data_IF_637623247603
#
_entry.id   IF_637623247603
#
_cell.length_a   1.000
_cell.length_b   1.000
_cell.length_c   1.000
_cell.angle_alpha   90.00
_cell.angle_beta   90.00
_cell.angle_gamma   90.00
#
_symmetry.space_group_name_H-M   'P 1'
#
loop_
_entity.id
_entity.type
_entity.pdbx_description
1 polymer ?
#
# COMPACT_ATOMS: atom_id res chain seq x y z
N UNK A 1 -7.19 -13.61 16.03
CA UNK A 1 -6.36 -13.54 17.12
C UNK A 1 -6.23 -11.73 16.63
N UNK A 2 -6.25 -11.25 17.84
CA UNK A 2 -6.30 -9.61 17.11
C UNK A 2 -5.22 -8.99 16.99
N UNK A 3 -4.49 -8.89 15.64
CA UNK A 3 -3.59 -7.97 15.53
C UNK A 3 -3.37 -6.44 16.21
N UNK A 4 -2.42 -5.83 16.51
CA UNK A 4 -2.98 -4.53 17.39
C UNK A 4 -2.81 -3.63 16.02
N UNK A 5 -4.58 -2.91 15.95
CA UNK A 5 -5.35 -2.69 14.85
C UNK A 5 -4.56 -1.26 14.18
N UNK A 6 -3.47 -0.24 14.58
CA UNK A 6 -3.09 0.20 14.23
C UNK A 6 -2.25 -0.32 13.17
N UNK A 7 -1.81 -1.44 12.63
CA UNK A 7 -1.17 -2.05 11.68
C UNK A 7 -1.83 -3.65 11.35
N UNK A 8 -3.33 -3.13 10.90
CA UNK A 8 -4.25 -4.36 10.22
C UNK A 8 -3.52 -5.03 9.25
N UNK A 9 -3.71 -6.39 8.57
CA UNK A 9 -2.97 -6.81 7.67
C UNK A 9 -4.15 -7.76 7.28
N UNK A 10 -4.65 -7.76 6.20
CA UNK A 10 -5.71 -8.78 5.62
C UNK A 10 -5.10 -9.34 4.48
N UNK A 11 -5.67 -10.86 4.04
CA UNK A 11 -4.94 -11.33 3.40
C UNK A 11 -6.25 -11.67 1.90
N UNK A 12 -5.99 -11.06 1.16
CA UNK A 12 -6.63 -11.10 -0.39
C UNK A 12 -6.43 -11.73 -1.12
N UNK A 13 -7.11 -12.98 -1.27
CA UNK A 13 -6.96 -14.21 -1.94
C UNK A 13 -8.21 -14.59 -2.91
N UNK A 14 -9.05 -13.25 -3.13
CA UNK A 14 -10.22 -13.69 -3.80
C UNK A 14 -10.17 -14.85 -5.42
N UNK A 15 -8.58 -14.64 -5.95
CA UNK A 15 -8.20 -14.95 -7.36
C UNK A 15 -7.10 -15.79 -7.00
N UNK A 16 -6.29 -16.15 -8.37
CA UNK A 16 -5.54 -16.69 -8.43
C UNK A 16 -3.91 -15.81 -7.82
N UNK A 17 -4.23 -14.67 -7.69
CA UNK A 17 -2.99 -13.64 -6.69
C UNK A 17 -3.32 -13.69 -5.13
N UNK A 18 -2.92 -14.53 -4.51
CA UNK A 18 -2.90 -14.22 -2.79
C UNK A 18 -1.69 -13.33 -2.49
N UNK A 19 -2.35 -12.42 -1.77
CA UNK A 19 -1.82 -11.59 -1.16
C UNK A 19 -1.73 -10.52 0.28
N UNK A 20 -0.49 -10.18 0.90
CA UNK A 20 -1.27 -9.45 2.24
C UNK A 20 -1.09 -8.29 1.83
N UNK A 21 -2.00 -7.26 2.75
CA UNK A 21 -2.26 -5.86 2.21
C UNK A 21 -2.80 -4.97 3.76
N UNK A 22 -2.00 -4.29 3.97
CA UNK A 22 -1.67 -3.51 5.25
C UNK A 22 -2.94 -2.03 5.05
N UNK A 23 -3.43 -1.75 5.98
CA UNK A 23 -3.82 -0.10 6.51
C UNK A 23 -2.86 1.14 6.44
N UNK A 24 -1.61 0.50 6.31
CA UNK A 24 -0.48 1.73 6.24
C UNK A 24 0.65 1.78 4.99
N UNK A 25 -0.42 1.36 4.36
CA UNK A 25 0.48 2.10 2.69
C UNK A 25 1.68 0.29 2.16
N UNK A 26 2.29 -0.42 2.87
CA UNK A 26 3.00 -1.79 2.43
C UNK A 26 1.46 -2.85 2.33
N UNK A 27 2.32 -3.72 1.51
CA UNK A 27 1.47 -5.02 0.62
C UNK A 27 2.58 -5.61 0.49
N UNK A 28 2.57 -7.22 0.15
CA UNK A 28 3.30 -7.89 -0.24
C UNK A 28 4.42 -8.72 0.49
N UNK A 29 4.45 -8.30 1.98
CA UNK A 29 4.92 -8.94 3.33
C UNK A 29 3.61 -9.92 4.18
N UNK A 30 4.34 -10.78 4.24
CA UNK A 30 4.15 -11.95 5.32
C UNK A 30 3.76 -11.48 6.70
N UNK A 31 2.66 -11.92 7.94
CA UNK A 31 2.71 -11.56 9.40
C UNK A 31 3.99 -12.17 9.75
N UNK A 32 4.82 -13.04 9.14
CA UNK A 32 5.98 -13.95 9.50
C UNK A 32 7.01 -12.90 9.14
N UNK A 33 7.14 -11.46 8.45
CA UNK A 33 7.81 -10.81 7.55
C UNK A 33 8.74 -12.18 6.55
N UNK A 34 7.92 -12.52 5.75
CA UNK A 34 8.51 -13.25 4.11
C UNK A 34 7.55 -12.87 3.22
N UNK A 35 8.22 -13.14 2.44
CA UNK A 35 7.44 -12.83 1.05
C UNK A 35 5.90 -13.23 1.46
N UNK A 36 4.70 -12.68 0.95
CA UNK A 36 3.57 -12.43 1.30
C UNK A 36 2.69 -12.38 0.15
N UNK A 37 2.98 -12.47 -0.93
CA UNK A 37 2.48 -12.70 -2.48
C UNK A 37 3.04 -13.58 -2.98
N UNK A 38 1.54 -14.40 -3.67
CA UNK A 38 1.86 -15.50 -4.11
C UNK A 38 1.09 -16.03 -5.57
N UNK A 39 1.83 -16.51 -6.86
CA UNK A 39 0.95 -16.69 -7.50
C UNK A 39 1.62 -17.84 -8.74
N UNK A 40 1.41 -18.57 -9.31
CA UNK A 40 -0.49 -18.71 -8.92
C UNK A 40 -0.79 -18.93 -7.37
N UNK A 41 -2.07 -18.96 -6.76
CA UNK A 41 -2.48 -18.75 -5.25
C UNK A 41 -1.98 -20.44 -5.06
N UNK A 42 -1.33 -21.32 -3.75
CA UNK A 42 -1.14 -22.21 -3.34
C UNK A 42 0.08 -23.24 -3.83
N UNK A 43 0.68 -22.28 -5.24
CA UNK A 43 2.05 -23.03 -6.01
C UNK A 43 3.30 -22.84 -5.13
N UNK A 44 3.13 -22.14 -3.89
CA UNK A 44 4.46 -21.64 -3.09
C UNK A 44 5.38 -21.59 -4.16
N UNK A 45 5.03 -20.64 -5.54
CA UNK A 45 5.94 -19.65 -5.88
C UNK A 45 5.70 -18.05 -5.22
N UNK A 46 6.59 -17.83 -4.50
CA UNK A 46 6.53 -16.25 -4.12
C UNK A 46 6.82 -14.73 -5.31
N UNK A 47 5.97 -14.39 -5.43
CA UNK A 47 5.82 -12.80 -6.52
C UNK A 47 6.73 -11.85 -5.68
N UNK A 48 6.26 -11.30 -4.56
CA UNK A 48 6.47 -10.04 -3.44
C UNK A 48 7.07 -10.52 -2.46
N UNK A 49 8.03 -10.13 -2.11
CA UNK A 49 8.48 -9.92 -0.67
C UNK A 49 8.05 -8.61 0.05
N UNK A 50 7.92 -8.03 -0.23
CA UNK A 50 7.30 -6.70 0.63
C UNK A 50 7.59 -5.43 -0.82
N UNK A 51 6.18 -4.61 -0.94
CA UNK A 51 6.12 -3.87 -1.56
C UNK A 51 5.03 -2.56 -0.77
N UNK A 52 5.39 -1.07 -1.18
CA UNK A 52 4.83 -0.06 -0.74
C UNK A 52 4.56 1.07 -1.32
N UNK A 53 3.84 2.25 -1.34
CA UNK A 53 3.57 3.43 -1.93
C UNK A 53 5.01 4.99 -1.29
N UNK A 54 5.73 5.25 -2.19
CA UNK A 54 6.81 6.23 -2.20
C UNK A 54 6.46 7.10 -2.66
N UNK A 55 6.28 8.27 -1.71
CA UNK A 55 6.11 9.53 -2.37
C UNK A 55 7.36 10.59 -2.02
N UNK A 56 7.90 11.20 -2.81
CA UNK A 56 9.30 12.41 -2.60
C UNK A 56 8.74 13.44 -3.42
N UNK A 57 9.24 14.59 -2.92
CA UNK A 57 9.20 16.03 -3.14
C UNK A 57 10.23 16.77 -2.78
N UNK A 58 9.69 18.25 -2.89
CA UNK A 58 10.69 19.27 -2.00
C UNK A 58 9.68 20.24 -1.21
N UNK A 59 9.28 20.17 -0.13
CA UNK A 59 8.74 21.16 0.83
C UNK A 59 9.13 22.02 1.38
N UNK A 60 9.00 23.45 0.95
CA UNK A 60 9.89 24.56 1.07
C UNK A 60 11.51 24.58 0.83
N UNK A 61 12.25 24.13 1.45
CA UNK A 61 13.70 23.66 1.25
C UNK A 61 13.86 22.71 1.23
N UNK A 62 13.43 21.30 1.87
CA UNK A 62 13.39 20.17 2.63
C UNK A 62 13.49 19.58 1.30
N UNK A 63 14.23 18.02 1.10
CA UNK A 63 13.79 17.40 -0.06
C UNK A 63 13.36 16.17 1.00
N UNK A 64 11.64 15.39 1.07
CA UNK A 64 11.28 14.52 1.76
C UNK A 64 10.82 13.70 1.07
N UNK A 65 11.01 11.96 1.63
CA UNK A 65 10.35 11.17 0.84
C UNK A 65 9.62 9.96 1.92
N UNK A 66 8.85 9.72 2.28
CA UNK A 66 7.96 8.89 2.45
C UNK A 66 7.33 7.88 2.12
N UNK A 67 7.54 6.28 2.73
CA UNK A 67 7.01 5.03 2.02
C UNK A 67 6.62 4.06 3.05
N UNK A 68 6.01 3.26 2.73
CA UNK A 68 4.62 2.77 2.87
C UNK A 68 5.55 0.88 3.10
N UNK A 69 6.73 0.92 2.85
CA UNK A 69 7.71 -0.29 2.75
C UNK A 69 8.86 0.35 2.40
N UNK A 70 9.91 0.02 3.60
CA UNK A 70 11.63 0.38 3.47
C UNK A 70 12.08 -1.14 2.35
N UNK A 71 12.74 -1.09 1.16
CA UNK A 71 13.60 -2.26 1.17
C UNK A 71 14.40 -2.51 1.86
N UNK A 72 14.90 -1.55 2.99
CA UNK A 72 16.11 -2.10 3.69
C UNK A 72 15.59 -2.03 5.07
N UNK A 73 14.62 -3.30 5.74
CA UNK A 73 14.57 -3.33 6.87
C UNK A 73 13.02 -3.30 7.24
N UNK A 74 12.21 -3.42 6.26
CA UNK A 74 10.52 -2.93 6.33
C UNK A 74 10.09 -2.66 6.96
N UNK A 75 10.51 -1.15 7.17
CA UNK A 75 10.03 -0.03 7.68
C UNK A 75 8.67 0.98 7.36
N UNK A 76 7.60 1.62 7.53
CA UNK A 76 6.60 2.36 7.36
C UNK A 76 6.93 3.77 7.96
N UNK A 77 6.13 4.49 6.92
CA UNK A 77 6.32 6.01 7.98
C UNK A 77 4.97 6.35 7.50
N UNK A 78 4.12 5.90 6.97
CA UNK A 78 2.40 6.51 7.28
C UNK A 78 1.76 5.94 8.27
N UNK A 79 0.83 6.38 9.21
CA UNK A 79 -0.36 5.89 9.86
C UNK A 79 -1.59 5.63 9.33
N UNK A 80 -2.09 4.77 9.66
CA UNK A 80 -3.79 4.86 8.84
C UNK A 80 -4.74 5.38 9.83
N UNK A 81 -5.69 5.87 9.04
CA UNK A 81 -6.47 6.61 9.28
C UNK A 81 -6.50 8.26 8.68
N UNK A 82 -7.39 8.90 9.07
CA UNK A 82 -7.02 10.71 9.07
C UNK A 82 -5.81 11.23 9.85
N UNK A 83 -5.44 12.17 9.78
CA UNK A 83 -4.31 13.11 10.21
C UNK A 83 -4.39 13.23 11.45
N UNK A 84 -5.59 13.75 12.43
CA UNK A 84 -6.25 13.98 13.54
C UNK A 84 -6.45 12.70 14.66
N UNK A 85 -6.19 11.68 13.64
CA UNK A 85 -5.93 10.53 14.92
C UNK A 85 -4.75 9.95 15.19
N UNK A 86 -3.61 10.62 14.61
CA UNK A 86 -1.97 10.44 14.96
C UNK A 86 -1.77 9.99 15.94
N UNK A 87 -2.08 11.21 17.32
CA UNK A 87 -1.69 12.03 18.59
C UNK A 87 -2.65 10.53 19.25
N UNK A 88 -4.12 10.53 19.00
CA UNK A 88 -4.74 9.15 19.63
C UNK A 88 -3.46 7.65 19.28
N UNK A 89 -3.41 7.79 18.10
CA UNK A 89 -2.61 6.44 17.69
C UNK A 89 -1.46 6.22 18.46
N UNK A 90 -1.02 7.36 18.68
CA UNK A 90 0.61 6.63 19.32
C UNK A 90 0.91 6.62 20.65
N UNK A 91 -0.76 7.25 21.55
CA UNK A 91 -1.01 6.80 22.88
C UNK A 91 -1.18 5.93 23.36
N UNK A 92 -2.45 5.46 22.02
CA UNK A 92 -3.29 4.02 22.02
C UNK A 92 -3.20 3.34 21.14
N UNK A 93 -2.59 2.31 19.95
CA UNK A 93 -2.95 2.02 18.51
C UNK A 93 -4.15 1.67 18.53
N UNK A 94 -5.08 1.87 19.85
CA UNK A 94 -6.43 1.01 19.37
C UNK A 94 -7.17 1.78 19.36
N UNK A 95 -7.25 3.13 19.66
CA UNK A 95 -7.77 4.39 20.24
C UNK A 95 -8.73 4.72 19.27
N UNK A 96 -8.64 4.55 17.36
CA UNK A 96 -9.58 4.47 16.35
C UNK A 96 -9.84 3.28 15.77
N UNK A 97 -10.60 2.61 16.24
CA UNK A 97 -11.06 1.13 15.22
C UNK A 97 -11.54 1.17 14.26
N UNK A 98 -12.07 2.24 13.34
CA UNK A 98 -12.29 2.68 12.58
C UNK A 98 -11.19 2.78 11.59
N UNK A 99 -10.12 3.05 12.04
CA UNK A 99 -9.09 3.35 10.86
C UNK A 99 -8.18 2.07 10.40
N UNK A 100 -8.96 1.07 9.38
CA UNK A 100 -8.59 -0.34 9.24
C UNK A 100 -8.77 -0.23 8.07
N UNK A 101 -8.51 -1.50 7.04
CA UNK A 101 -9.18 -1.86 5.93
C UNK A 101 -10.02 -2.71 5.79
N UNK A 102 -11.19 -1.88 5.35
CA UNK A 102 -12.39 -2.64 4.77
C UNK A 102 -12.28 -3.36 3.66
N UNK A 103 -12.78 -4.70 3.59
CA UNK A 103 -13.30 -5.66 2.37
C UNK A 103 -14.46 -5.49 2.19
N UNK A 104 -14.78 -5.74 0.99
CA UNK A 104 -16.30 -5.71 0.31
C UNK A 104 -17.08 -6.84 0.33
N UNK A 105 -16.41 -7.71 0.44
CA UNK A 105 -16.56 -9.15 0.90
C UNK A 105 -17.49 -9.72 2.36
N UNK A 106 -16.46 -8.96 3.24
CA UNK A 106 -16.62 -8.86 4.84
C UNK A 106 -18.03 -8.05 5.32
N UNK A 107 -19.33 -8.92 5.15
CA UNK A 107 -20.69 -8.18 5.75
C UNK A 107 -20.82 -6.79 6.65
N UNK A 108 -19.65 -6.88 7.91
CA UNK A 108 -19.62 -5.74 9.01
C UNK A 108 -19.10 -4.45 7.90
N UNK A 109 -17.98 -4.97 6.92
CA UNK A 109 -17.44 -3.38 6.68
C UNK A 109 -18.31 -3.03 5.43
N UNK A 110 -18.77 -3.86 4.93
CA UNK A 110 -19.55 -3.86 3.99
C UNK A 110 -20.78 -2.70 4.07
N UNK A 111 -21.30 -3.03 5.45
CA UNK A 111 -22.30 -2.50 5.92
C UNK A 111 -21.81 -0.87 6.03
N UNK A 112 -20.91 -0.52 6.62
CA UNK A 112 -20.10 0.71 6.43
C UNK A 112 -19.36 1.38 5.46
N UNK A 113 -19.29 0.37 4.47
CA UNK A 113 -18.59 0.80 3.40
C UNK A 113 -17.93 2.75 2.95
N UNK A 114 -16.79 2.46 2.79
CA UNK A 114 -16.10 4.18 3.12
C UNK A 114 -16.10 4.91 1.54
N UNK A 115 -16.26 3.81 0.39
CA UNK A 115 -16.24 4.50 -1.08
C UNK A 115 -17.89 4.18 -1.42
N UNK A 116 -18.45 5.52 -1.40
CA UNK A 116 -19.96 6.00 -2.13
C UNK A 116 -19.87 6.88 -3.17
N UNK A 117 -21.06 6.68 -3.94
CA UNK A 117 -21.55 7.89 -5.00
C UNK A 117 -21.80 9.05 -4.42
N UNK A 118 -22.01 9.95 -5.17
CA UNK A 118 -22.65 11.41 -4.57
C UNK A 118 -23.91 11.31 -3.79
N UNK A 119 -25.23 10.09 -4.30
CA UNK A 119 -25.74 9.99 -3.41
C UNK A 119 -26.24 8.94 -2.68
N UNK A 120 -24.90 8.27 -2.24
CA UNK A 120 -24.75 7.22 -1.36
C UNK A 120 -24.75 5.95 -1.09
N UNK A 121 -24.61 5.65 -2.88
CA UNK A 121 -24.50 4.17 -3.26
C UNK A 121 -23.07 3.62 -2.89
N UNK A 122 -22.97 2.74 -2.38
CA UNK A 122 -21.64 1.72 -2.27
C UNK A 122 -20.88 1.13 -3.67
N UNK A 123 -19.88 2.00 -3.87
CA UNK A 123 -19.05 1.84 -4.79
C UNK A 123 -18.19 0.46 -4.84
N UNK A 124 -18.08 -0.84 -5.59
CA UNK A 124 -17.53 -1.64 -5.36
C UNK A 124 -17.20 -1.91 -7.22
N UNK A 125 -16.11 -1.92 -7.05
CA UNK A 125 -15.25 -2.63 -8.90
C UNK A 125 -14.84 -3.79 -9.18
N UNK A 126 -14.37 -4.18 -8.04
CA UNK A 126 -14.33 -6.40 -8.41
C UNK A 126 -14.97 -7.01 -7.63
N UNK A 127 -14.62 -8.38 -7.52
CA UNK A 127 -15.68 -9.05 -6.90
C UNK A 127 -14.99 -9.31 -5.88
N UNK A 128 -14.06 -8.55 -5.20
CA UNK A 128 -13.75 -8.29 -4.04
C UNK A 128 -12.63 -6.94 -3.75
N UNK A 129 -12.94 -6.15 -2.98
CA UNK A 129 -12.87 -4.88 -3.25
C UNK A 129 -11.71 -4.41 -1.58
N UNK A 130 -10.60 -3.83 -1.37
CA UNK A 130 -10.26 -3.32 -0.20
C UNK A 130 -10.39 -1.81 -0.23
N UNK A 131 -10.16 -1.21 0.83
CA UNK A 131 -10.59 0.13 0.90
C UNK A 131 -9.72 0.68 2.13
N UNK A 132 -8.79 1.47 2.65
CA UNK A 132 -8.42 2.42 3.26
C UNK A 132 -7.72 3.86 3.08
N UNK A 133 -7.75 4.72 4.39
CA UNK A 133 -6.90 5.69 4.48
C UNK A 133 -5.56 5.66 5.31
N UNK A 134 -4.28 6.25 4.90
CA UNK A 134 -3.22 6.44 5.67
C UNK A 134 -2.74 8.04 5.66
N UNK A 135 -1.46 8.44 6.27
CA UNK A 135 -1.39 9.58 6.33
C UNK A 135 -0.03 9.56 6.49
N UNK A 136 1.03 11.18 6.29
CA UNK A 136 2.13 10.88 6.87
C UNK A 136 2.29 12.38 8.00
N UNK A 137 1.52 12.59 8.15
CA UNK A 137 1.67 13.67 9.03
C UNK A 137 2.53 13.70 10.54
N UNK A 138 2.48 12.33 10.50
CA UNK A 138 3.77 12.21 11.66
C UNK A 138 4.82 11.97 11.57
N UNK A 139 5.43 12.88 11.73
CA UNK A 139 7.02 13.37 11.75
C UNK A 139 7.97 12.27 12.80
N UNK A 140 7.70 11.73 13.33
CA UNK A 140 8.15 10.55 14.45
C UNK A 140 8.48 9.14 13.61
N UNK A 141 7.35 8.85 12.67
CA UNK A 141 7.36 8.12 12.00
C UNK A 141 8.41 8.09 10.43
N UNK A 142 8.96 9.48 10.11
CA UNK A 142 9.58 9.54 9.46
C UNK A 142 10.83 9.19 9.24
N UNK A 143 11.72 8.55 8.42
CA UNK A 143 13.06 8.28 8.74
C UNK A 143 14.23 9.43 8.95
N UNK A 144 13.91 10.38 7.77
CA UNK A 144 14.47 11.29 7.42
C UNK A 144 13.92 12.29 6.61
N UNK A 145 13.88 13.52 6.67
CA UNK A 145 14.15 14.32 7.81
C UNK A 145 12.69 13.76 8.80
N UNK A 146 13.50 14.21 10.25
CA UNK A 146 12.60 13.84 11.60
C UNK A 146 11.81 15.22 11.96
N UNK A 147 11.99 16.35 10.94
CA UNK A 147 12.00 17.30 11.95
C UNK A 147 10.78 18.16 11.18
N UNK A 148 10.03 17.73 10.20
CA UNK A 148 9.09 18.51 9.46
C UNK A 148 8.10 17.43 9.33
N UNK A 149 6.79 17.33 8.89
CA UNK A 149 6.20 16.83 8.32
C UNK A 149 5.94 16.50 6.45
N UNK A 150 5.60 15.15 5.96
CA UNK A 150 5.10 15.50 4.45
C UNK A 150 3.52 15.39 4.87
N UNK A 151 3.03 16.48 4.50
CA UNK A 151 1.21 16.65 4.90
C UNK A 151 0.52 15.54 3.79
N UNK A 152 0.84 14.64 3.37
CA UNK A 152 -0.33 13.82 3.09
C UNK A 152 -1.68 12.84 2.99
N UNK A 153 -2.47 12.82 2.85
CA UNK A 153 -3.52 11.95 2.91
C UNK A 153 -3.59 10.84 1.80
N UNK A 154 -3.30 9.31 1.85
CA UNK A 154 -3.72 8.55 0.86
C UNK A 154 -5.02 8.22 1.03
N UNK A 155 -6.13 8.10 0.08
CA UNK A 155 -7.20 6.96 -0.16
C UNK A 155 -5.81 5.80 -1.07
N UNK A 156 -6.25 4.15 0.18
CA UNK A 156 -5.83 3.33 -1.44
C UNK A 156 -7.20 2.37 -1.74
N UNK A 157 -7.69 2.44 -3.09
CA UNK A 157 -8.65 1.40 -2.93
C UNK A 157 -7.85 -0.16 -3.85
N UNK A 158 -7.49 -1.02 -3.69
CA UNK A 158 -7.39 -2.10 -4.19
C UNK A 158 -8.75 -3.16 -4.66
N UNK A 159 -8.48 -3.90 -5.68
CA UNK A 159 -9.65 -4.81 -6.29
C UNK A 159 -9.24 -5.39 -7.38
N UNK A 160 -10.07 -6.90 -7.07
CA UNK A 160 -9.64 -7.95 -8.21
C UNK A 160 -11.16 -8.61 -8.29
N UNK A 161 -10.61 -9.02 -9.37
CA UNK A 161 -12.06 -10.24 -10.16
C UNK A 161 -11.61 -12.02 -10.22
N UNK A 162 -12.54 -12.54 -10.13
CA UNK A 162 -12.21 -13.87 -10.24
C UNK A 162 -12.94 -14.86 -11.56
N UNK A 163 -12.65 -14.54 -12.71
CA UNK A 163 -12.99 -14.73 -13.61
C UNK A 163 -11.91 -14.25 -15.13
N UNK A 164 -11.66 -15.44 -16.04
CA UNK A 164 -11.42 -15.17 -16.82
C UNK A 164 -10.00 -14.66 -17.05
N UNK A 165 -9.25 -13.57 -17.99
CA UNK A 165 -8.21 -13.21 -17.82
C UNK A 165 -8.18 -12.03 -16.40
N UNK A 166 -9.03 -11.87 -15.47
CA UNK A 166 -8.89 -10.99 -14.65
C UNK A 166 -8.34 -11.89 -13.35
N UNK A 167 -8.40 -13.08 -13.40
CA UNK A 167 -7.91 -13.96 -12.25
C UNK A 167 -6.34 -13.76 -11.68
N UNK A 168 -5.84 -13.74 -12.50
CA UNK A 168 -4.26 -13.63 -12.52
C UNK A 168 -3.83 -11.89 -12.29
N UNK A 169 -4.64 -10.91 -11.90
CA UNK A 169 -4.44 -9.82 -11.75
C UNK A 169 -5.03 -9.06 -10.14
N UNK A 170 -4.21 -8.23 -9.62
CA UNK A 170 -4.56 -7.19 -8.49
C UNK A 170 -4.71 -5.94 -8.85
N UNK A 171 -4.97 -5.23 -9.08
CA UNK A 171 -4.97 -3.65 -8.87
C UNK A 171 -5.14 -2.41 -7.96
N UNK A 172 -4.17 -1.61 -7.35
CA UNK A 172 -4.10 -0.83 -6.59
C UNK A 172 -4.21 0.54 -7.55
N UNK A 173 -5.31 1.45 -6.51
CA UNK A 173 -5.98 2.57 -7.14
C UNK A 173 -5.17 3.81 -5.93
N UNK A 174 -4.23 4.62 -6.19
CA UNK A 174 -3.89 5.50 -4.98
C UNK A 174 -4.49 7.02 -5.56
N UNK A 175 -5.02 7.95 -4.03
CA UNK A 175 -5.66 9.28 -4.46
C UNK A 175 -4.79 9.72 -3.17
N UNK A 176 -3.63 10.29 -3.61
CA UNK A 176 -2.80 11.54 -3.13
C UNK A 176 -2.91 12.60 -2.64
N UNK A 177 -3.59 13.14 -2.14
CA UNK A 177 -3.78 14.40 -1.62
C UNK A 177 -2.84 15.10 -0.39
N UNK A 178 -2.72 16.42 -1.02
CA UNK A 178 -1.82 17.06 -0.26
C UNK A 178 -2.91 17.84 1.06
N UNK A 179 -2.96 17.37 2.48
CA UNK A 179 -3.95 17.87 2.85
C UNK A 179 -3.34 18.95 4.22
N UNK A 180 -2.42 19.45 3.57
CA UNK A 180 -1.61 20.58 4.43
C UNK A 180 -3.20 21.90 4.58
N UNK A 181 -3.39 21.86 5.92
CA UNK A 181 -4.69 22.96 6.20
C UNK A 181 -4.25 24.24 6.39
N UNK A 182 -2.67 24.71 6.36
CA UNK A 182 -2.36 25.40 6.61
C UNK A 182 -2.33 26.26 5.06
N UNK A 183 -2.23 25.81 4.34
CA UNK A 183 -1.65 25.96 2.93
C UNK A 183 -0.46 26.99 2.66
N UNK A 184 0.41 26.39 3.08
CA UNK A 184 1.81 27.20 3.10
C UNK A 184 2.59 26.41 2.18
N UNK A 185 2.36 25.07 2.75
CA UNK A 185 3.35 23.59 2.24
C UNK A 185 3.06 23.52 0.79
N UNK A 186 2.79 23.87 -0.12
CA UNK A 186 2.83 23.95 -1.96
C UNK A 186 4.69 22.58 -1.90
N UNK A 187 4.18 21.34 -2.58
CA UNK A 187 4.79 20.26 -2.55
C UNK A 187 5.61 20.47 -3.87
N UNK A 188 6.58 20.18 -4.05
CA UNK A 188 7.41 20.53 -5.61
C UNK A 188 7.95 19.69 -5.84
N UNK A 189 7.97 19.51 -7.19
CA UNK A 189 8.90 18.70 -7.43
C UNK A 189 8.59 16.53 -7.12
N UNK A 190 7.24 17.01 -7.38
CA UNK A 190 6.66 15.08 -7.19
C UNK A 190 7.00 14.25 -7.49
N UNK A 191 7.87 13.22 -6.90
CA UNK A 191 7.49 11.82 -7.75
C UNK A 191 7.28 10.46 -7.25
N UNK A 192 6.48 9.82 -7.48
CA UNK A 192 5.93 8.75 -6.97
C UNK A 192 5.91 7.77 -7.26
N UNK A 193 6.04 6.80 -6.75
CA UNK A 193 6.39 5.32 -7.26
C UNK A 193 6.10 3.87 -6.44
N UNK A 194 6.28 3.05 -6.80
CA UNK A 194 6.25 1.52 -5.58
C UNK A 194 7.22 1.04 -5.61
N UNK A 195 8.17 1.27 -4.20
CA UNK A 195 9.12 0.64 -3.87
C UNK A 195 8.60 -1.05 -3.76
N UNK A 196 9.47 -1.81 -3.90
CA UNK A 196 9.59 -3.23 -4.32
C UNK A 196 10.69 -3.97 -3.94
N UNK A 197 10.31 -4.60 -3.29
CA UNK A 197 11.55 -6.35 -2.88
C UNK A 197 11.07 -7.25 -3.65
N UNK A 198 10.96 -7.64 -5.07
CA UNK A 198 10.58 -8.72 -5.56
C UNK A 198 11.06 -9.77 -5.54
N UNK A 199 10.43 -10.88 -5.34
CA UNK A 199 11.17 -12.68 -5.04
C UNK A 199 10.52 -13.32 -5.52
N UNK A 200 10.41 -13.74 -7.10
CA UNK A 200 9.55 -14.62 -7.99
C UNK A 200 10.43 -15.74 -7.74
N UNK A 201 9.49 -16.42 -6.86
CA UNK A 201 10.05 -18.24 -6.90
C UNK A 201 11.51 -18.22 -5.80
N UNK A 202 12.27 -18.26 -6.25
CA UNK A 202 13.75 -18.48 -6.15
C UNK A 202 14.54 -16.88 -6.11
N UNK A 203 14.35 -16.06 -4.96
CA UNK A 203 15.08 -14.56 -4.92
C UNK A 203 16.62 -14.20 -5.14
N UNK A 204 17.12 -15.61 -5.11
CA UNK A 204 18.78 -15.66 -5.78
C UNK A 204 19.07 -15.49 -6.83
N UNK A 205 17.85 -16.14 -7.80
CA UNK A 205 18.09 -15.73 -9.62
C UNK A 205 17.39 -14.84 -10.14
N UNK A 206 16.62 -14.01 -9.32
CA UNK A 206 15.88 -12.65 -9.52
C UNK A 206 16.59 -11.86 -10.48
N UNK A 207 16.53 -11.38 -11.73
CA UNK A 207 16.65 -10.27 -12.62
C UNK A 207 15.66 -8.81 -11.93
N UNK A 208 16.35 -7.89 -12.36
CA UNK A 208 15.84 -7.08 -11.98
C UNK A 208 16.21 -5.65 -13.64
N UNK A 209 14.81 -5.16 -14.49
CA UNK A 209 15.23 -4.20 -15.23
C UNK A 209 14.00 -3.35 -15.63
N UNK A 210 14.46 -2.48 -16.36
CA UNK A 210 13.70 -1.33 -16.89
C UNK A 210 13.63 -0.91 -17.99
N UNK A 211 11.93 -1.04 -18.86
CA UNK A 211 11.93 -0.50 -20.20
C UNK A 211 11.67 0.47 -20.01
N UNK A 212 12.82 1.21 -21.50
CA UNK A 212 13.35 2.41 -21.66
C UNK A 212 12.81 2.74 -23.24
N UNK A 213 12.63 1.46 -23.56
CA UNK A 213 12.40 1.65 -25.85
C UNK A 213 11.48 2.99 -25.87
N UNK A 214 12.10 4.09 -26.78
CA UNK A 214 11.66 5.26 -26.49
C UNK A 214 11.13 6.23 -25.85
N UNK A 215 11.49 5.83 -24.61
CA UNK A 215 11.42 6.79 -23.20
C UNK A 215 9.63 6.68 -22.94
N UNK A 216 9.20 5.98 -23.58
CA UNK A 216 7.71 5.58 -23.63
C UNK A 216 6.79 5.20 -22.04
N UNK A 217 7.35 3.84 -21.69
CA UNK A 217 6.56 3.24 -21.23
C UNK A 217 7.33 3.36 -19.75
N UNK A 218 8.40 3.47 -19.56
CA UNK A 218 9.32 3.79 -18.10
C UNK A 218 8.70 2.35 -16.85
N UNK A 219 8.47 0.99 -17.42
CA UNK A 219 8.04 0.24 -16.55
C UNK A 219 9.50 -0.69 -16.45
N UNK A 220 9.53 -0.82 -14.30
CA UNK A 220 10.10 -1.53 -14.03
C UNK A 220 9.77 -3.36 -13.86
N UNK A 221 10.12 -3.98 -13.84
CA UNK A 221 10.27 -5.44 -14.11
C UNK A 221 10.97 -6.20 -13.35
N UNK A 222 10.64 -6.90 -12.33
CA UNK A 222 11.71 -8.23 -12.14
C UNK A 222 11.11 -9.85 -13.10
N UNK A 223 12.06 -10.58 -12.95
CA UNK A 223 11.70 -11.68 -13.89
C UNK A 223 13.05 -13.20 -13.44
N UNK A 224 12.59 -14.11 -13.11
CA UNK A 224 13.10 -15.09 -12.71
C UNK A 224 13.54 -15.29 -14.83
N UNK A 225 14.81 -15.72 -15.00
CA UNK A 225 14.93 -16.73 -16.35
C UNK A 225 15.29 -17.92 -16.52
N UNK A 226 14.91 -18.51 -14.89
CA UNK A 226 14.34 -20.09 -14.88
C UNK A 226 13.25 -20.47 -14.76
N UNK A 227 12.30 -21.46 -14.99
CA UNK A 227 11.16 -21.63 -14.67
C UNK A 227 11.00 -22.16 -12.98
N UNK A 228 10.57 -21.28 -12.48
CA UNK A 228 9.81 -21.21 -10.96
C UNK A 228 8.41 -21.96 -10.77
N UNK A 229 8.89 -23.24 -10.07
CA UNK A 229 8.08 -24.16 -9.34
C UNK A 229 6.57 -24.23 -9.53
#
# INVERSE_FOLDING_TARGET
>A
TGGQRLHELEKVEINQVEIYINNYGEHGQSPAHTAGCWWPKGSANAYIFGAGLWVAGVLGIDSICVNGYNTVGSGDEFMPGPWEHNADHLIDPQSHPEDRLYVSTVPEDFAVWPLVDSIGNKIVIGDQDTWCLFNSHEKTRQVLPDTVTFPLTVTRHTFAWNRGLLENMLFFEYIIENTDTAGTDTIRHMYVGIGCDMDIGNAEDDLVGLERLGGQWSLGYTLSPTQEA
#
